data_IF_583282851809
#
_entry.id   IF_583282851809
#
_cell.length_a   1.000
_cell.length_b   1.000
_cell.length_c   1.000
_cell.angle_alpha   90.00
_cell.angle_beta   90.00
_cell.angle_gamma   90.00
#
_symmetry.space_group_name_H-M   'P 1'
#
loop_
_entity.id
_entity.type
_entity.pdbx_description
1 polymer ?
#
# COMPACT_ATOMS: atom_id res chain seq x y z
N UNK A 1 0.90 -9.65 8.24
CA UNK A 1 -0.05 -8.28 8.40
C UNK A 1 0.65 -7.79 10.17
N UNK A 2 0.47 -8.63 11.01
CA UNK A 2 0.81 -7.56 12.05
C UNK A 2 1.96 -6.76 12.42
N UNK A 3 3.33 -7.94 11.87
CA UNK A 3 4.70 -7.32 11.89
C UNK A 3 4.58 -5.72 11.59
N UNK A 4 3.74 -5.70 10.09
CA UNK A 4 4.22 -4.11 9.02
C UNK A 4 3.11 -3.44 9.70
N UNK A 5 1.81 -3.49 10.26
CA UNK A 5 0.72 -2.57 11.27
C UNK A 5 1.47 -1.92 12.13
N UNK A 6 2.39 -2.94 13.30
CA UNK A 6 3.70 -2.47 14.24
C UNK A 6 4.36 -1.45 13.76
N UNK A 7 4.99 -2.02 12.75
CA UNK A 7 6.08 -0.80 12.11
C UNK A 7 5.57 0.56 11.88
N UNK A 8 4.00 0.69 10.73
CA UNK A 8 3.65 1.83 10.29
C UNK A 8 2.69 2.65 11.27
N UNK A 9 2.42 1.95 12.21
CA UNK A 9 1.53 2.51 13.67
C UNK A 9 2.84 4.03 14.18
N UNK A 10 3.81 2.63 14.37
CA UNK A 10 4.91 4.01 15.27
C UNK A 10 5.13 4.64 14.55
N UNK A 11 5.68 4.71 12.75
CA UNK A 11 5.63 5.82 12.32
C UNK A 11 4.73 6.80 12.29
N UNK A 12 3.24 5.99 11.77
CA UNK A 12 2.37 7.54 11.65
C UNK A 12 2.58 8.02 12.83
N UNK A 13 2.33 7.74 13.84
CA UNK A 13 2.45 8.67 15.33
C UNK A 13 3.07 9.49 15.36
N UNK A 14 4.75 8.78 15.07
CA UNK A 14 5.38 10.54 14.91
C UNK A 14 5.18 11.03 14.37
N UNK A 15 4.77 10.89 12.39
CA UNK A 15 4.55 11.82 11.40
C UNK A 15 3.35 13.08 12.42
N UNK A 16 2.36 12.31 12.61
CA UNK A 16 1.61 12.99 13.17
C UNK A 16 1.65 13.97 14.62
N UNK A 17 2.50 13.40 14.98
CA UNK A 17 2.96 14.69 16.29
C UNK A 17 3.91 15.65 15.81
N UNK A 18 4.69 15.50 14.82
CA UNK A 18 5.40 16.71 14.30
C UNK A 18 4.80 17.35 13.15
N UNK A 19 3.95 16.97 12.12
CA UNK A 19 2.79 17.25 11.69
C UNK A 19 2.31 18.28 11.92
N UNK A 20 1.82 18.19 13.40
CA UNK A 20 0.93 19.22 14.17
C UNK A 20 0.97 20.10 14.56
N UNK A 21 2.44 20.11 14.71
CA UNK A 21 3.57 21.63 15.08
C UNK A 21 3.85 22.30 14.43
N UNK A 22 3.49 21.99 12.71
CA UNK A 22 3.76 23.10 11.88
C UNK A 22 3.18 22.49 10.45
N UNK A 23 2.73 23.39 9.98
CA UNK A 23 1.66 23.55 8.78
C UNK A 23 2.74 23.42 7.47
N UNK A 24 3.98 24.37 7.12
CA UNK A 24 4.81 23.61 6.16
C UNK A 24 5.18 22.15 6.42
N UNK A 25 5.70 21.47 7.25
CA UNK A 25 6.14 20.02 7.69
C UNK A 25 4.58 18.93 7.80
N UNK A 26 3.72 19.85 7.74
CA UNK A 26 2.19 18.94 7.38
C UNK A 26 2.07 18.97 5.73
N UNK A 27 1.99 20.14 5.33
CA UNK A 27 2.47 20.09 3.91
C UNK A 27 3.65 19.28 2.80
N UNK A 28 4.48 19.44 3.28
CA UNK A 28 5.45 18.29 2.89
C UNK A 28 5.90 16.67 3.23
N UNK A 29 5.11 16.33 3.98
CA UNK A 29 4.35 14.91 4.96
C UNK A 29 3.51 14.29 4.66
N UNK A 30 2.40 15.12 4.20
CA UNK A 30 1.06 14.53 3.74
C UNK A 30 0.90 13.94 2.73
N UNK A 31 1.59 13.33 1.89
CA UNK A 31 1.27 12.41 0.75
C UNK A 31 2.00 11.56 1.47
N UNK A 32 3.19 11.69 1.70
CA UNK A 32 3.91 9.94 2.46
C UNK A 32 3.11 9.24 3.26
N UNK A 33 2.82 10.37 4.47
CA UNK A 33 1.77 9.81 5.72
C UNK A 33 0.43 9.31 4.70
N UNK A 34 -0.29 10.05 3.82
CA UNK A 34 -1.09 9.31 3.62
C UNK A 34 -1.12 7.72 2.88
N UNK A 35 0.03 7.90 2.19
CA UNK A 35 0.39 6.72 1.59
C UNK A 35 0.80 5.18 2.51
N UNK A 36 1.08 5.78 3.79
CA UNK A 36 1.47 4.80 4.70
C UNK A 36 0.43 4.68 5.48
N UNK A 37 -0.62 5.08 5.54
CA UNK A 37 -2.05 5.15 6.47
C UNK A 37 -2.40 4.61 5.71
N UNK A 38 -3.05 4.54 4.33
CA UNK A 38 -3.49 3.68 3.62
C UNK A 38 -3.79 2.04 3.71
N UNK A 39 -2.20 1.93 3.65
CA UNK A 39 -1.97 0.33 3.58
C UNK A 39 -1.78 -0.14 4.98
N UNK A 40 -1.76 0.64 5.66
CA UNK A 40 -1.66 0.69 7.45
C UNK A 40 -3.41 -0.33 7.69
N UNK A 41 -4.39 1.11 7.67
CA UNK A 41 -5.67 0.43 7.50
C UNK A 41 -6.16 -0.82 6.80
N UNK A 42 -5.74 -0.69 5.36
CA UNK A 42 -6.06 -1.70 4.49
C UNK A 42 -5.29 -3.21 5.36
N UNK A 43 -3.94 -3.14 6.08
CA UNK A 43 -3.88 -4.41 6.99
C UNK A 43 -4.64 -5.30 7.95
N UNK A 44 -4.79 -3.93 8.67
CA UNK A 44 -6.15 -4.19 9.70
C UNK A 44 -7.48 -4.47 9.62
N UNK A 45 -8.12 -3.64 8.14
CA UNK A 45 -8.65 -4.40 7.87
C UNK A 45 -9.17 -5.78 7.45
N UNK A 46 -8.20 -6.09 6.30
CA UNK A 46 -8.19 -7.35 5.98
C UNK A 46 -7.51 -8.21 7.16
N UNK A 47 -6.71 -8.15 7.71
CA UNK A 47 -6.87 -8.99 8.83
C UNK A 47 -8.27 -9.35 10.42
N UNK A 48 -8.70 -8.26 9.92
CA UNK A 48 -10.06 -8.18 10.91
C UNK A 48 -10.89 -9.41 10.36
N UNK A 49 -11.33 -8.67 9.09
CA UNK A 49 -12.23 -9.48 7.93
C UNK A 49 -11.69 -10.82 7.64
N UNK A 50 -10.91 -11.63 7.55
CA UNK A 50 -10.33 -12.47 7.27
C UNK A 50 -10.72 -13.41 8.68
N UNK A 51 -10.48 -13.10 9.93
CA UNK A 51 -10.78 -13.56 11.50
C UNK A 51 -12.20 -13.52 11.33
N UNK A 52 -13.21 -12.45 11.45
CA UNK A 52 -14.50 -12.42 11.41
C UNK A 52 -15.26 -13.09 10.63
N UNK A 53 -14.90 -13.59 9.59
CA UNK A 53 -15.38 -14.42 8.40
C UNK A 53 -14.92 -15.88 8.38
N UNK A 54 -13.78 -16.56 9.12
CA UNK A 54 -13.10 -17.50 9.53
C UNK A 54 -12.68 -18.09 7.38
N UNK A 55 -12.06 -17.24 6.95
CA UNK A 55 -10.97 -17.58 5.70
C UNK A 55 -10.72 -18.49 5.85
N UNK A 56 -9.71 -18.89 6.60
CA UNK A 56 -8.60 -20.09 7.03
C UNK A 56 -9.66 -21.04 6.76
N UNK A 57 -10.81 -21.40 7.94
CA UNK A 57 -11.42 -22.83 7.63
C UNK A 57 -12.45 -22.67 6.35
N UNK A 58 -12.99 -21.69 6.13
CA UNK A 58 -13.23 -22.10 4.67
C UNK A 58 -12.53 -22.62 3.60
N UNK A 59 -10.66 -21.77 3.47
CA UNK A 59 -10.26 -22.62 2.75
C UNK A 59 -9.74 -23.90 2.94
N UNK A 60 -9.68 -24.01 4.37
CA UNK A 60 -9.19 -25.89 4.92
C UNK A 60 -10.38 -26.71 4.01
N UNK A 61 -11.53 -26.19 4.39
CA UNK A 61 -12.83 -27.13 3.92
C UNK A 61 -12.80 -27.16 2.57
N UNK A 62 -12.70 -26.24 1.85
CA UNK A 62 -12.43 -26.12 0.34
C UNK A 62 -11.39 -27.08 -0.08
N UNK A 63 -10.17 -27.05 0.08
CA UNK A 63 -8.80 -27.78 0.23
C UNK A 63 -9.29 -29.47 0.73
N UNK A 64 -10.45 -29.64 1.81
CA UNK A 64 -10.38 -30.78 1.97
C UNK A 64 -11.35 -31.73 1.42
N UNK A 65 -11.94 -30.48 0.68
CA UNK A 65 -12.88 -31.29 -0.59
C UNK A 65 -12.42 -31.78 -2.05
N UNK A 66 -11.36 -30.84 -2.24
CA UNK A 66 -10.51 -30.78 -3.15
C UNK A 66 -9.91 -31.73 -3.20
N UNK A 67 -9.43 -32.34 -2.14
CA UNK A 67 -8.58 -33.31 -2.03
C UNK A 67 -8.75 -35.04 -1.81
N UNK A 68 -10.42 -34.49 -1.44
CA UNK A 68 -11.43 -35.77 -1.28
C UNK A 68 -11.75 -36.30 -2.95
N UNK A 69 -12.04 -35.03 -3.98
CA UNK A 69 -12.31 -35.60 -5.27
C UNK A 69 -11.20 -35.91 -6.41
N UNK A 70 -10.17 -35.13 -5.84
CA UNK A 70 -8.79 -35.52 -6.44
C UNK A 70 -8.38 -37.05 -6.08
N UNK A 71 -8.63 -37.77 -4.87
CA UNK A 71 -8.41 -38.73 -4.69
C UNK A 71 -9.56 -40.07 -5.54
N UNK A 72 -10.86 -39.84 -5.77
CA UNK A 72 -11.64 -40.48 -6.33
C UNK A 72 -11.32 -40.62 -7.70
N UNK A 73 -10.73 -39.81 -8.08
CA UNK A 73 -10.35 -39.86 -9.60
C UNK A 73 -8.99 -40.44 -9.72
N UNK A 74 -8.51 -41.35 -10.10
CA UNK A 74 -6.70 -41.99 -10.47
C UNK A 74 -6.01 -41.08 -11.04
N UNK A 75 -6.48 -40.50 -12.67
CA UNK A 75 -6.17 -39.20 -13.06
C UNK A 75 -5.63 -37.99 -12.66
N UNK A 76 -6.67 -37.76 -11.99
CA UNK A 76 -6.11 -36.36 -11.02
C UNK A 76 -5.23 -36.47 -9.96
N UNK A 77 -5.33 -37.70 -9.31
CA UNK A 77 -4.66 -38.38 -7.76
C UNK A 77 -2.90 -38.11 -8.10
N UNK A 78 -2.89 -39.01 -9.06
CA UNK A 78 -1.37 -39.25 -10.34
C UNK A 78 -1.06 -37.19 -10.42
N UNK A 79 -1.93 -36.85 -11.09
CA UNK A 79 -1.38 -35.63 -11.63
C UNK A 79 -1.05 -34.27 -10.18
N UNK A 80 -1.43 -34.43 -9.13
CA UNK A 80 -1.57 -33.33 -8.27
C UNK A 80 -1.94 -33.52 -6.50
N UNK A 81 -2.40 -34.98 -6.32
CA UNK A 81 -2.37 -35.14 -5.06
C UNK A 81 -0.88 -34.60 -4.25
N UNK A 82 0.40 -34.37 -4.83
CA UNK A 82 1.04 -33.58 -4.47
C UNK A 82 1.35 -32.40 -3.85
N UNK A 83 0.28 -31.42 -4.87
CA UNK A 83 0.75 -29.91 -4.53
C UNK A 83 0.45 -29.31 -3.62
N UNK A 84 -0.67 -29.30 -2.87
CA UNK A 84 -0.86 -29.03 -1.38
C UNK A 84 0.08 -29.82 -0.25
N UNK A 85 0.03 -31.29 -0.24
CA UNK A 85 1.08 -31.40 0.63
C UNK A 85 2.41 -30.55 0.58
N UNK A 86 2.98 -30.29 -0.55
CA UNK A 86 4.17 -29.59 -0.64
C UNK A 86 4.73 -28.07 -0.48
N UNK A 87 3.09 -28.10 -1.22
CA UNK A 87 2.76 -26.06 -0.74
C UNK A 87 3.06 -26.28 0.82
N UNK A 88 2.25 -26.79 1.58
CA UNK A 88 2.47 -26.79 3.18
C UNK A 88 3.40 -26.83 4.02
N UNK A 89 4.35 -28.08 3.49
CA UNK A 89 5.84 -27.80 3.12
C UNK A 89 6.60 -26.68 3.20
N UNK A 90 6.84 -26.19 2.22
CA UNK A 90 6.76 -24.85 1.95
C UNK A 90 6.80 -23.57 2.83
N UNK A 91 5.65 -23.64 2.66
CA UNK A 91 5.08 -22.53 4.17
C UNK A 91 5.35 -22.64 5.16
N UNK A 92 5.71 -23.77 5.54
CA UNK A 92 6.17 -24.10 6.97
C UNK A 92 7.79 -23.96 7.26
N UNK A 93 8.36 -24.01 6.20
CA UNK A 93 9.74 -23.40 5.94
C UNK A 93 9.85 -22.44 5.55
N UNK A 94 9.15 -21.16 5.15
CA UNK A 94 8.71 -19.98 5.18
C UNK A 94 8.38 -19.41 6.29
N UNK A 95 7.57 -20.11 6.94
CA UNK A 95 7.63 -19.10 8.49
C UNK A 95 8.47 -18.72 9.30
N UNK A 96 9.50 -18.94 9.57
CA UNK A 96 10.34 -18.33 10.63
C UNK A 96 10.48 -17.07 10.00
N UNK A 97 11.02 -17.15 8.37
CA UNK A 97 11.20 -15.41 8.08
C UNK A 97 10.53 -14.44 7.60
N UNK A 98 9.00 -14.39 7.83
CA UNK A 98 7.81 -14.05 6.97
C UNK A 98 8.21 -12.62 8.27
N UNK A 99 8.28 -12.97 9.70
CA UNK A 99 8.26 -11.84 10.40
C UNK A 99 9.18 -11.01 10.55
N UNK A 100 10.60 -11.36 10.53
CA UNK A 100 11.68 -10.94 9.99
C UNK A 100 11.82 -9.93 8.35
N UNK A 101 11.67 -10.52 7.68
CA UNK A 101 11.06 -10.13 6.24
C UNK A 101 10.80 -8.85 6.56
N UNK A 102 9.47 -9.26 7.35
CA UNK A 102 8.35 -8.10 7.05
C UNK A 102 8.82 -6.56 8.09
N UNK A 103 9.09 -7.25 9.20
CA UNK A 103 10.06 -6.08 9.82
C UNK A 103 11.32 -5.41 8.78
N UNK A 104 12.24 -6.10 8.43
CA UNK A 104 13.24 -5.41 7.87
C UNK A 104 12.78 -4.72 6.68
N UNK A 105 11.82 -5.35 5.58
CA UNK A 105 11.56 -4.36 4.97
C UNK A 105 10.41 -3.16 4.84
N UNK A 106 10.12 -3.30 6.05
CA UNK A 106 8.91 -2.01 6.10
C UNK A 106 9.61 -0.84 7.03
N UNK A 107 11.15 -1.80 7.64
CA UNK A 107 11.65 -0.47 8.77
C UNK A 107 12.81 -0.02 7.83
N UNK A 108 13.73 -1.12 7.03
CA UNK A 108 14.72 -0.20 6.63
C UNK A 108 14.36 -0.15 4.84
N UNK A 109 13.28 -0.36 4.42
CA UNK A 109 12.78 0.35 3.43
C UNK A 109 11.45 0.71 2.87
N UNK A 110 10.43 1.25 3.69
CA UNK A 110 10.04 2.45 3.82
C UNK A 110 9.26 2.97 5.01
N UNK A 111 9.91 3.06 6.08
CA UNK A 111 9.50 3.77 7.03
C UNK A 111 10.82 4.64 7.21
N UNK A 112 11.79 4.76 7.61
CA UNK A 112 12.54 5.10 7.45
C UNK A 112 13.74 5.79 5.91
N UNK A 113 13.93 6.85 6.06
CA UNK A 113 14.47 7.46 4.83
C UNK A 113 15.79 7.03 4.88
N UNK A 114 16.37 7.72 6.06
CA UNK A 114 18.06 7.21 5.94
C UNK A 114 18.79 5.76 5.35
N UNK A 115 17.87 4.77 5.41
CA UNK A 115 18.70 3.28 5.03
C UNK A 115 18.38 3.35 3.28
N UNK A 116 17.21 4.43 3.48
CA UNK A 116 16.72 4.34 1.29
C UNK A 116 18.05 5.36 0.85
N UNK A 117 18.36 6.08 1.45
CA UNK A 117 19.61 6.51 0.99
C UNK A 117 20.76 6.55 0.85
N UNK A 118 20.89 5.47 1.95
CA UNK A 118 22.26 4.45 1.83
C UNK A 118 22.24 3.54 0.82
N UNK A 119 21.02 2.98 0.91
CA UNK A 119 20.84 1.80 -0.53
C UNK A 119 21.09 2.13 -1.53
N UNK A 120 20.40 3.30 -1.92
CA UNK A 120 20.49 3.91 -3.46
C UNK A 120 21.88 4.53 -3.90
N UNK A 121 22.72 5.25 -2.79
CA UNK A 121 24.22 5.10 -3.30
C UNK A 121 24.65 4.17 -3.13
N UNK A 122 25.13 3.22 -2.45
CA UNK A 122 25.61 2.02 -2.29
C UNK A 122 24.88 0.90 -3.65
N UNK A 123 24.31 1.67 -4.49
CA UNK A 123 23.48 0.49 -5.54
C UNK A 123 24.42 1.40 -6.48
N UNK A 124 24.56 2.67 -6.90
CA UNK A 124 25.60 3.18 -7.49
C UNK A 124 26.66 2.42 -7.60
N UNK A 125 27.55 2.42 -5.92
CA UNK A 125 28.85 1.91 -6.11
C UNK A 125 28.89 0.06 -6.67
N UNK A 126 27.72 -0.69 -6.21
CA UNK A 126 27.74 -1.68 -6.92
C UNK A 126 27.84 -2.22 -8.34
N UNK A 127 26.80 -1.59 -8.92
CA UNK A 127 26.98 -0.90 -10.37
C UNK A 127 27.81 -0.78 -11.11
N UNK A 128 28.69 0.56 -10.61
CA UNK A 128 29.72 0.52 -11.11
C UNK A 128 31.33 -0.19 -10.87
N UNK A 129 30.83 -0.82 -9.84
CA UNK A 129 31.97 -1.81 -9.84
C UNK A 129 31.87 -2.72 -10.99
N UNK A 130 30.61 -3.08 -11.56
CA UNK A 130 30.67 -4.03 -12.60
C UNK A 130 30.73 -4.02 -13.63
N UNK A 131 30.73 -2.04 -14.13
CA UNK A 131 30.45 -1.32 -15.67
C UNK A 131 31.79 -0.57 -15.46
N UNK A 132 32.01 -0.27 -14.73
CA UNK A 132 33.22 1.07 -14.74
C UNK A 132 33.21 2.17 -14.59
N UNK A 133 34.03 3.18 -14.15
CA UNK A 133 33.92 4.72 -14.04
C UNK A 133 32.77 5.52 -14.89
N UNK A 134 32.80 4.76 -16.46
CA UNK A 134 31.99 5.33 -17.67
C UNK A 134 30.69 5.16 -16.99
N UNK A 135 30.21 4.66 -16.50
CA UNK A 135 29.05 4.32 -15.52
C UNK A 135 28.52 5.27 -14.82
N UNK A 136 29.84 5.43 -13.48
CA UNK A 136 29.23 5.83 -12.94
C UNK A 136 29.01 7.62 -12.84
N UNK A 137 29.82 8.10 -13.98
CA UNK A 137 29.81 9.37 -14.76
C UNK A 137 28.59 9.42 -15.40
N UNK A 138 28.42 8.54 -15.74
CA UNK A 138 26.74 8.72 -16.78
C UNK A 138 25.66 8.46 -15.84
N UNK A 139 25.51 7.79 -14.54
CA UNK A 139 24.51 7.59 -14.07
C UNK A 139 24.37 8.15 -12.35
N UNK A 140 25.51 9.29 -12.34
CA UNK A 140 25.20 9.70 -10.71
C UNK A 140 24.22 10.70 -10.97
N UNK A 141 23.98 11.86 -11.91
CA UNK A 141 22.88 12.13 -11.38
C UNK A 141 21.34 12.49 -11.55
N UNK A 142 21.06 10.71 -12.57
CA UNK A 142 19.98 10.36 -12.37
C UNK A 142 19.71 9.70 -10.86
N UNK A 143 21.11 9.04 -10.39
CA UNK A 143 20.80 8.56 -8.77
C UNK A 143 20.28 9.86 -8.03
N UNK A 144 21.52 11.03 -7.69
CA UNK A 144 20.66 11.84 -7.54
C UNK A 144 19.65 12.37 -7.62
N UNK A 145 19.14 12.49 -8.93
CA UNK A 145 17.50 13.47 -9.08
C UNK A 145 16.94 12.23 -8.77
N UNK A 146 16.81 11.09 -8.65
CA UNK A 146 15.99 10.26 -7.82
C UNK A 146 16.01 10.38 -6.63
N UNK A 147 16.56 10.28 -6.04
CA UNK A 147 16.89 10.59 -4.59
C UNK A 147 16.11 11.74 -3.91
N UNK A 148 16.61 13.34 -4.98
CA UNK A 148 16.01 14.84 -3.99
C UNK A 148 14.47 14.78 -4.81
N UNK A 149 14.00 14.06 -5.73
CA UNK A 149 12.27 13.94 -6.23
C UNK A 149 11.61 13.17 -5.76
N UNK A 150 11.78 12.02 -5.24
CA UNK A 150 11.42 10.99 -4.22
C UNK A 150 11.25 10.92 -2.86
N UNK A 151 12.70 10.51 -2.16
CA UNK A 151 12.96 10.53 -0.63
C UNK A 151 13.27 11.86 -0.24
N UNK A 152 13.98 12.48 -0.64
CA UNK A 152 14.88 14.12 -0.12
C UNK A 152 12.90 15.18 -0.38
N UNK A 153 12.35 14.77 -0.94
CA UNK A 153 10.88 15.46 -1.12
C UNK A 153 10.49 16.06 -0.30
N UNK A 154 10.00 14.33 0.41
CA UNK A 154 9.15 14.17 1.59
C UNK A 154 10.06 14.00 3.02
N UNK A 155 11.15 14.00 3.02
CA UNK A 155 12.40 14.22 4.05
C UNK A 155 11.99 15.17 5.12
N UNK A 156 12.31 14.61 6.46
CA UNK A 156 12.52 15.86 7.39
C UNK A 156 13.49 15.15 8.37
N UNK A 157 14.79 15.09 8.43
CA UNK A 157 15.67 14.84 9.41
C UNK A 157 15.28 14.55 10.45
N UNK A 158 14.64 15.29 11.40
CA UNK A 158 14.23 15.62 12.96
C UNK A 158 12.96 14.21 13.22
N UNK A 159 11.84 14.17 11.99
CA UNK A 159 10.70 13.42 11.78
C UNK A 159 11.31 11.97 12.03
N UNK A 160 12.81 11.67 10.94
CA UNK A 160 13.46 10.28 10.53
C UNK A 160 14.36 9.93 11.46
N UNK A 161 14.81 10.79 12.20
CA UNK A 161 15.40 10.80 13.57
C UNK A 161 14.53 10.13 14.59
N UNK A 162 13.42 10.31 15.02
CA UNK A 162 12.32 9.94 16.37
C UNK A 162 11.73 8.67 15.66
N UNK A 163 11.78 8.98 14.37
CA UNK A 163 11.03 7.10 13.69
C UNK A 163 11.98 5.87 14.08
N UNK A 164 13.37 6.37 13.26
CA UNK A 164 14.34 5.47 13.06
C UNK A 164 14.58 4.94 14.55
N UNK A 165 14.74 5.86 15.72
CA UNK A 165 14.69 5.77 16.73
C UNK A 165 13.94 4.51 17.69
N UNK A 166 12.40 5.06 17.35
CA UNK A 166 11.71 3.84 17.70
C UNK A 166 11.81 2.53 17.13
N UNK A 167 11.79 2.61 15.59
CA UNK A 167 12.03 1.47 15.02
C UNK A 167 12.89 0.77 15.22
N UNK A 168 13.95 1.34 15.90
CA UNK A 168 15.10 0.10 16.16
C UNK A 168 15.11 -0.63 17.41
N UNK A 169 14.20 -0.03 17.89
CA UNK A 169 13.69 -0.38 19.40
C UNK A 169 12.81 -2.02 19.30
N UNK A 170 11.35 -1.61 18.11
CA UNK A 170 10.98 -2.48 17.93
C UNK A 170 11.68 -3.12 17.26
N UNK A 171 12.18 -3.29 16.08
CA UNK A 171 13.24 -3.89 15.47
C UNK A 171 13.73 -5.28 16.46
N UNK A 172 14.59 -4.71 17.70
CA UNK A 172 15.68 -5.52 18.67
C UNK A 172 14.81 -6.62 19.34
N UNK A 173 13.34 -6.12 19.65
CA UNK A 173 12.43 -6.39 20.59
C UNK A 173 11.91 -7.57 19.73
N UNK A 174 11.63 -7.79 18.02
CA UNK A 174 10.64 -9.04 17.58
C UNK A 174 11.82 -9.43 17.06
N UNK A 175 12.98 -9.49 16.64
CA UNK A 175 13.73 -9.80 15.45
C UNK A 175 14.99 -10.85 16.45
N UNK A 176 15.28 -12.01 15.94
CA UNK A 176 16.09 -12.95 16.87
C UNK A 176 17.12 -11.99 16.13
N UNK A 177 18.10 -11.72 17.34
CA UNK A 177 19.60 -11.41 17.34
C UNK A 177 20.49 -12.06 15.89
N UNK A 178 20.78 -13.43 15.40
CA UNK A 178 21.25 -13.85 14.47
C UNK A 178 20.22 -13.00 13.05
N UNK A 179 19.89 -12.19 13.25
CA UNK A 179 19.09 -11.45 12.04
C UNK A 179 19.53 -10.02 12.36
N UNK A 180 20.18 -9.40 13.24
CA UNK A 180 20.47 -8.20 13.65
C UNK A 180 22.28 -8.27 13.34
N UNK A 181 22.75 -7.03 12.31
CA UNK A 181 24.00 -7.32 12.17
C UNK A 181 25.15 -7.32 13.06
N UNK A 182 26.32 -7.59 13.25
CA UNK A 182 27.22 -7.46 14.13
C UNK A 182 27.63 -5.73 14.73
N UNK A 183 27.42 -5.02 12.84
CA UNK A 183 27.52 -3.54 12.79
C UNK A 183 26.73 -2.92 14.02
N UNK A 184 25.17 -2.99 13.34
CA UNK A 184 23.88 -3.00 14.41
C UNK A 184 24.24 -3.39 15.79
N UNK A 185 24.44 -4.68 15.80
CA UNK A 185 24.57 -4.97 17.51
C UNK A 185 25.41 -4.21 18.59
N UNK A 186 26.38 -3.90 17.72
CA UNK A 186 27.73 -3.05 18.46
C UNK A 186 27.25 -1.29 18.42
N UNK A 187 26.50 -1.33 17.40
CA UNK A 187 25.96 0.34 17.26
C UNK A 187 25.15 0.78 18.65
N UNK A 188 24.15 -0.51 18.67
CA UNK A 188 23.06 -0.58 19.92
C UNK A 188 23.57 -1.36 21.16
N UNK A 189 24.74 -1.66 21.48
CA UNK A 189 25.38 -2.00 22.81
C UNK A 189 25.18 -0.90 23.88
N UNK A 190 24.55 -1.29 24.90
CA UNK A 190 24.21 -0.45 26.00
C UNK A 190 23.33 0.40 25.51
N UNK A 191 22.81 0.81 24.06
CA UNK A 191 22.14 2.16 23.79
C UNK A 191 20.77 1.69 23.44
N UNK A 192 19.81 2.43 23.61
CA UNK A 192 18.62 2.56 23.35
C UNK A 192 18.28 2.91 21.44
N UNK A 193 17.45 2.50 20.66
CA UNK A 193 17.50 3.14 19.32
C UNK A 193 17.70 4.42 18.90
N UNK A 194 16.60 5.58 20.11
CA UNK A 194 16.95 6.86 20.38
C UNK A 194 17.93 7.64 20.72
N UNK A 195 19.15 6.80 21.44
CA UNK A 195 20.86 7.44 21.77
C UNK A 195 21.21 6.93 20.59
N UNK A 196 21.27 6.06 19.53
CA UNK A 196 21.49 5.21 18.40
C UNK A 196 20.91 6.49 17.07
N UNK A 197 20.30 6.82 16.88
CA UNK A 197 19.61 7.91 16.33
C UNK A 197 20.03 9.13 16.32
N UNK A 198 20.43 9.47 17.56
CA UNK A 198 20.97 10.54 18.08
C UNK A 198 22.31 10.86 17.60
N UNK A 199 23.34 9.74 17.84
CA UNK A 199 24.75 9.49 17.22
C UNK A 199 24.75 9.64 15.53
N UNK A 200 23.95 8.63 15.22
CA UNK A 200 24.16 8.26 13.42
C UNK A 200 23.67 9.97 13.18
N UNK A 201 22.59 10.67 13.25
CA UNK A 201 21.91 11.36 12.64
C UNK A 201 22.69 12.89 13.12
N UNK A 202 23.42 13.06 14.20
CA UNK A 202 24.38 14.14 14.31
C UNK A 202 25.83 14.19 13.40
N UNK A 203 26.44 13.03 12.87
CA UNK A 203 27.57 12.75 12.14
C UNK A 203 27.30 11.94 10.41
N UNK A 204 25.91 11.41 10.61
CA UNK A 204 26.05 11.16 8.83
C UNK A 204 26.16 12.25 8.09
N UNK A 205 26.56 12.01 7.16
CA UNK A 205 26.35 13.05 6.04
C UNK A 205 25.42 12.91 4.79
N UNK A 206 24.32 12.35 5.32
CA UNK A 206 23.33 11.60 4.40
C UNK A 206 22.13 12.03 4.71
N UNK A 207 22.01 12.98 6.18
CA UNK A 207 20.60 13.76 6.44
C UNK A 207 20.39 14.84 5.86
N UNK A 208 20.67 14.76 4.94
CA UNK A 208 20.41 16.95 4.38
C UNK A 208 20.48 16.78 2.90
N UNK A 209 20.01 17.51 2.35
CA UNK A 209 20.01 17.24 0.78
C UNK A 209 21.59 18.26 0.64
N UNK A 210 21.79 19.26 0.98
CA UNK A 210 23.10 19.75 0.25
C UNK A 210 23.95 18.26 0.91
N UNK A 211 24.35 17.75 1.55
CA UNK A 211 25.38 16.88 2.27
C UNK A 211 25.73 16.02 0.91
N UNK A 212 23.80 15.16 0.51
CA UNK A 212 23.67 14.22 -0.89
C UNK A 212 24.45 15.45 -1.71
N UNK A 213 23.49 16.02 -2.32
CA UNK A 213 24.23 16.89 -3.51
C UNK A 213 25.85 16.81 -3.35
N UNK A 214 26.50 17.25 -2.05
CA UNK A 214 27.90 17.22 -2.45
C UNK A 214 28.56 15.65 -2.75
N UNK A 215 27.67 15.00 -2.12
CA UNK A 215 28.29 13.10 -2.53
C UNK A 215 28.30 13.64 -3.82
N UNK A 216 27.32 13.20 -4.40
CA UNK A 216 27.03 12.96 -5.75
C UNK A 216 27.55 13.90 -6.88
N UNK A 217 28.33 15.08 -6.22
CA UNK A 217 29.24 16.27 -7.00
C UNK A 217 30.81 15.50 -7.01
N UNK A 218 30.97 14.60 -6.25
CA UNK A 218 32.22 13.68 -6.28
C UNK A 218 32.66 13.29 -7.87
N UNK A 219 33.72 13.52 -8.50
CA UNK A 219 34.13 13.30 -10.02
C UNK A 219 34.95 11.89 -9.84
N UNK A 220 35.02 11.40 -9.33
CA UNK A 220 36.05 9.78 -9.35
C UNK A 220 34.62 8.97 -8.88
N UNK A 221 34.82 7.50 -9.11
CA UNK A 221 33.84 6.42 -8.47
C UNK A 221 34.93 6.22 -6.94
N UNK A 222 36.09 6.18 -6.92
CA UNK A 222 37.06 6.17 -5.80
C UNK A 222 36.51 7.53 -4.55
N UNK A 223 36.40 8.35 -5.45
CA UNK A 223 36.21 9.45 -4.23
C UNK A 223 34.68 9.32 -3.90
N UNK A 224 33.84 9.16 -4.47
CA UNK A 224 32.99 9.27 -3.85
C UNK A 224 32.26 7.37 -3.14
N UNK A 225 33.09 6.16 -3.30
CA UNK A 225 33.06 5.66 -2.38
C UNK A 225 33.63 5.53 -1.12
N UNK A 226 35.02 5.92 -1.86
CA UNK A 226 35.81 6.82 0.19
C UNK A 226 34.94 7.31 1.06
N UNK A 227 34.28 8.28 0.96
CA UNK A 227 33.52 9.13 0.96
C UNK A 227 31.86 8.21 1.75
N UNK A 228 31.51 7.41 0.98
CA UNK A 228 30.27 6.98 1.52
C UNK A 228 30.48 5.76 2.52
N UNK A 229 31.84 4.91 2.02
CA UNK A 229 31.82 3.95 2.97
C UNK A 229 32.70 4.29 4.10
N UNK A 230 32.72 5.78 4.60
CA UNK A 230 33.34 6.13 5.71
C UNK A 230 31.99 6.72 6.78
N UNK A 231 31.15 6.54 5.60
CA UNK A 231 29.89 7.05 6.42
C UNK A 231 29.11 6.20 7.43
N UNK A 232 28.86 6.63 8.82
CA UNK A 232 28.53 5.53 9.55
C UNK A 232 26.86 5.01 9.65
N UNK A 233 26.03 5.48 8.85
CA UNK A 233 24.53 5.44 8.40
C UNK A 233 25.02 4.34 7.36
N UNK A 234 25.55 4.86 6.59
CA UNK A 234 26.48 3.35 5.31
C UNK A 234 26.56 2.71 5.77
N UNK A 235 27.80 2.53 6.83
CA UNK A 235 28.09 1.46 7.30
C UNK A 235 27.32 0.39 7.79
N UNK A 236 26.26 0.99 8.96
CA UNK A 236 25.06 0.68 9.65
C UNK A 236 24.32 -0.23 8.66
N UNK A 237 23.59 0.61 7.64
CA UNK A 237 22.62 -0.23 7.00
C UNK A 237 23.09 -0.90 5.83
N UNK A 238 24.17 -0.76 4.96
CA UNK A 238 24.65 -2.09 4.23
C UNK A 238 25.27 -2.97 4.75
N UNK A 239 25.29 -3.44 6.09
CA UNK A 239 26.16 -4.50 6.69
C UNK A 239 25.01 -5.24 7.20
N UNK A 240 23.69 -4.40 7.66
CA UNK A 240 22.12 -5.24 8.09
C UNK A 240 21.31 -5.50 6.73
N UNK A 241 21.22 -4.69 5.74
CA UNK A 241 21.06 -5.16 4.44
C UNK A 241 21.70 -6.29 3.86
N UNK A 242 23.20 -6.19 4.04
CA UNK A 242 23.87 -7.93 3.47
C UNK A 242 23.15 -8.70 4.21
N UNK A 243 23.05 -8.69 5.76
CA UNK A 243 22.71 -9.59 6.37
C UNK A 243 21.23 -10.28 6.09
N UNK A 244 20.40 -9.39 5.70
CA UNK A 244 19.23 -9.50 5.61
C UNK A 244 18.72 -10.31 4.31
N UNK A 245 19.68 -9.82 3.22
CA UNK A 245 19.70 -10.70 1.82
C UNK A 245 20.18 -12.10 1.71
N UNK A 246 21.40 -12.22 2.60
CA UNK A 246 21.97 -13.44 2.89
C UNK A 246 21.06 -14.63 3.63
N UNK A 247 20.34 -14.11 4.86
CA UNK A 247 20.33 -14.71 5.81
C UNK A 247 18.47 -15.32 5.32
N UNK A 248 17.94 -14.23 4.79
CA UNK A 248 16.46 -14.16 5.09
C UNK A 248 15.80 -13.91 3.68
N UNK A 249 16.21 -13.14 2.81
CA UNK A 249 15.65 -12.64 1.01
C UNK A 249 15.95 -14.06 0.24
N UNK A 250 17.22 -14.37 0.26
CA UNK A 250 17.74 -15.47 -0.39
C UNK A 250 16.94 -16.76 -0.20
N UNK A 251 16.76 -17.12 0.96
CA UNK A 251 16.24 -18.25 1.20
C UNK A 251 14.63 -17.87 1.17
N UNK A 252 14.02 -17.11 1.25
CA UNK A 252 12.56 -17.03 1.14
C UNK A 252 12.01 -17.10 -0.68
N UNK A 253 13.22 -15.95 -1.08
CA UNK A 253 13.22 -15.90 -3.05
C UNK A 253 13.11 -17.54 -3.44
N UNK A 254 14.18 -18.14 -3.04
CA UNK A 254 13.87 -19.77 -3.64
C UNK A 254 13.08 -20.65 -3.14
N UNK A 255 12.05 -20.60 -1.84
CA UNK A 255 11.06 -21.12 -1.41
C UNK A 255 9.80 -20.24 -2.13
N UNK A 256 9.54 -19.23 -2.66
CA UNK A 256 8.43 -18.70 -3.54
C UNK A 256 8.58 -19.07 -4.79
N UNK A 257 9.76 -19.39 -5.10
CA UNK A 257 9.74 -20.08 -6.77
C UNK A 257 9.14 -21.07 -7.05
N UNK A 258 9.55 -22.19 -5.34
CA UNK A 258 8.68 -23.54 -5.46
C UNK A 258 7.51 -22.91 -5.63
N UNK A 259 6.85 -22.31 -4.51
CA UNK A 259 5.39 -22.27 -4.54
C UNK A 259 4.77 -21.44 -5.61
N UNK A 260 5.45 -20.93 -6.25
CA UNK A 260 4.78 -20.08 -7.41
C UNK A 260 4.40 -20.90 -8.59
N UNK A 261 5.39 -21.81 -9.05
CA UNK A 261 5.35 -23.28 -9.60
C UNK A 261 4.03 -24.31 -9.25
N UNK A 262 4.36 -23.98 -7.82
CA UNK A 262 2.62 -25.02 -7.13
C UNK A 262 1.58 -24.36 -7.65
N UNK A 263 1.56 -23.18 -7.34
CA UNK A 263 0.81 -22.69 -7.15
C UNK A 263 0.06 -22.56 -8.94
N UNK A 264 0.46 -22.52 -9.53
CA UNK A 264 0.42 -22.61 -11.30
C UNK A 264 -0.54 -24.15 -11.50
N UNK A 265 0.41 -25.05 -10.83
CA UNK A 265 -0.27 -26.58 -10.78
C UNK A 265 -1.53 -26.44 -10.41
N UNK A 266 -1.45 -25.90 -8.57
CA UNK A 266 -2.80 -25.82 -8.09
C UNK A 266 -3.69 -24.99 -8.42
N UNK A 267 -3.37 -23.98 -9.85
CA UNK A 267 -4.81 -23.53 -10.19
C UNK A 267 -5.12 -24.27 -11.99
N UNK A 268 -4.05 -24.66 -12.26
CA UNK A 268 -4.61 -25.93 -13.52
C UNK A 268 -5.56 -26.75 -12.89
N UNK A 269 -5.09 -27.63 -11.48
CA UNK A 269 -6.09 -28.64 -10.75
C UNK A 269 -6.82 -28.20 -10.49
N UNK A 270 -7.42 -27.27 -9.77
CA UNK A 270 -8.85 -26.59 -9.65
C UNK A 270 -9.56 -26.67 -11.25
N UNK A 271 -8.94 -25.79 -11.89
CA UNK A 271 -10.09 -25.71 -13.32
C UNK A 271 -10.42 -27.07 -14.02
N UNK A 272 -9.36 -28.17 -13.74
CA UNK A 272 -9.56 -29.68 -14.09
C UNK A 272 -10.40 -30.28 -13.44
N UNK A 273 -10.17 -29.81 -12.01
CA UNK A 273 -11.24 -31.11 -10.96
C UNK A 273 -12.58 -30.16 -10.64
N UNK A 274 -13.19 -29.22 -11.06
CA UNK A 274 -14.28 -28.24 -11.02
C UNK A 274 -14.68 -27.45 -12.36
N UNK A 275 -14.45 -28.04 -13.25
CA UNK A 275 -15.15 -29.03 -14.77
C UNK A 275 -15.90 -27.73 -15.16
N UNK A 276 -17.24 -27.55 -14.34
CA UNK A 276 -18.39 -27.04 -14.21
C UNK A 276 -18.46 -25.19 -13.32
N UNK A 277 -17.54 -25.06 -13.06
CA UNK A 277 -17.12 -23.83 -12.21
C UNK A 277 -16.82 -22.90 -13.58
N UNK A 278 -17.11 -21.85 -13.11
CA UNK A 278 -16.90 -20.41 -13.94
C UNK A 278 -15.51 -20.02 -12.80
N UNK A 279 -14.44 -19.82 -13.50
CA UNK A 279 -13.46 -19.24 -12.73
C UNK A 279 -12.89 -18.02 -13.90
N UNK A 280 -12.42 -16.94 -12.70
CA UNK A 280 -11.76 -15.59 -13.18
C UNK A 280 -10.65 -15.65 -12.84
N UNK A 281 -9.13 -15.24 -13.65
CA UNK A 281 -8.03 -15.23 -13.37
C UNK A 281 -7.80 -13.73 -12.15
N UNK A 282 -6.91 -13.74 -11.05
CA UNK A 282 -5.87 -13.09 -10.40
C UNK A 282 -5.75 -12.02 -11.50
N UNK A 283 -6.29 -10.61 -10.58
CA UNK A 283 -6.02 -9.04 -11.31
C UNK A 283 -4.01 -9.29 -11.13
N UNK A 284 -3.92 -8.59 -12.81
CA UNK A 284 -2.85 -8.67 -12.69
C UNK A 284 -2.18 -7.59 -13.61
N UNK A 285 -2.83 -6.30 -13.16
CA UNK A 285 -2.69 -4.89 -14.08
C UNK A 285 -3.03 -5.42 -15.24
N UNK A 286 -4.32 -5.66 -15.88
CA UNK A 286 -4.91 -5.72 -17.02
C UNK A 286 -6.28 -5.64 -17.16
N UNK A 287 -6.84 -5.36 -18.30
CA UNK A 287 -8.12 -4.56 -18.73
C UNK A 287 -9.06 -5.80 -17.95
N UNK A 288 -10.02 -5.50 -17.13
CA UNK A 288 -11.06 -6.61 -16.71
C UNK A 288 -12.25 -5.93 -16.52
N UNK A 289 -13.35 -6.62 -16.69
CA UNK A 289 -14.91 -6.14 -16.44
C UNK A 289 -15.59 -7.07 -15.25
N UNK A 290 -15.99 -6.28 -14.54
CA UNK A 290 -16.95 -6.92 -13.47
C UNK A 290 -18.03 -5.81 -13.19
N UNK A 291 -19.47 -6.79 -13.21
CA UNK A 291 -20.90 -6.29 -13.44
C UNK A 291 -21.02 -6.33 -11.93
N UNK A 292 -22.01 -5.71 -11.19
CA UNK A 292 -23.04 -5.51 -10.29
C UNK A 292 -24.31 -5.13 -10.31
N UNK A 293 -24.91 -4.46 -9.00
CA UNK A 293 -25.79 -3.93 -8.99
C UNK A 293 -25.38 -3.05 -7.63
N UNK A 294 -26.60 -1.90 -8.00
CA UNK A 294 -26.22 -0.62 -6.92
C UNK A 294 -27.13 -1.08 -5.15
N UNK A 295 -26.42 -1.56 -4.00
CA UNK A 295 -27.08 -2.26 -3.63
C UNK A 295 -26.12 -1.70 -1.84
N UNK A 296 -27.16 -1.50 -1.08
CA UNK A 296 -26.65 -1.41 0.44
C UNK A 296 -26.29 -2.69 1.44
N UNK A 297 -25.81 -2.40 2.24
CA UNK A 297 -25.35 -3.87 3.23
C UNK A 297 -25.70 -3.14 4.65
N UNK A 298 -25.28 -4.56 5.54
CA UNK A 298 -25.05 -4.57 7.13
C UNK A 298 -23.82 -4.89 7.27
N UNK A 299 -23.43 -3.86 8.00
CA UNK A 299 -22.04 -4.20 8.42
C UNK A 299 -22.19 -5.24 9.57
N UNK A 300 -23.15 -4.74 10.34
CA UNK A 300 -23.43 -5.70 11.52
C UNK A 300 -24.90 -5.31 12.38
N UNK A 301 -25.59 -6.51 13.08
CA UNK A 301 -26.82 -6.56 13.45
C UNK A 301 -27.07 -5.06 13.68
N UNK A 302 -28.98 -4.99 13.46
CA UNK A 302 -29.24 -3.85 13.93
C UNK A 302 -28.75 -2.49 12.82
N UNK A 303 -27.88 -2.60 11.64
CA UNK A 303 -27.35 -1.70 11.04
C UNK A 303 -27.49 -1.87 9.62
N UNK A 304 -27.92 -1.26 8.77
CA UNK A 304 -27.93 -1.04 7.10
C UNK A 304 -27.38 0.44 6.75
N UNK A 305 -26.16 -0.03 5.90
CA UNK A 305 -25.83 1.00 5.06
C UNK A 305 -26.53 1.19 4.06
N UNK A 306 -27.67 2.54 3.50
CA UNK A 306 -27.92 2.45 2.21
C UNK A 306 -26.68 2.94 1.04
N UNK A 307 -27.53 2.42 -0.17
CA UNK A 307 -26.63 2.79 -1.15
C UNK A 307 -26.15 3.87 -1.67
N UNK A 308 -26.90 5.03 -1.03
CA UNK A 308 -27.05 6.28 -1.94
C UNK A 308 -26.07 7.27 -0.89
N UNK A 309 -25.39 8.12 -0.85
CA UNK A 309 -25.29 9.16 -0.11
C UNK A 309 -25.36 10.56 -0.85
N UNK A 310 -26.02 11.93 0.04
CA UNK A 310 -26.48 12.82 -0.10
C UNK A 310 -25.32 14.00 0.04
N UNK A 311 -25.49 15.24 -0.53
CA UNK A 311 -24.80 16.68 -0.31
C UNK A 311 -25.17 17.09 1.50
N UNK A 312 -26.21 16.20 1.78
CA UNK A 312 -26.51 16.78 3.26
C UNK A 312 -25.30 16.01 4.25
N UNK A 313 -25.15 14.93 3.95
CA UNK A 313 -24.23 13.99 4.20
C UNK A 313 -22.93 14.32 4.48
N UNK A 314 -22.53 15.28 3.74
CA UNK A 314 -21.14 16.17 3.29
C UNK A 314 -21.32 16.93 4.21
N UNK A 315 -22.37 17.64 4.92
CA UNK A 315 -22.64 19.12 5.32
C UNK A 315 -22.48 18.86 7.37
N UNK A 316 -23.52 17.07 7.43
CA UNK A 316 -23.14 16.93 8.45
C UNK A 316 -22.18 16.20 8.42
N UNK A 317 -20.84 16.27 8.10
CA UNK A 317 -19.20 15.79 8.33
C UNK A 317 -18.46 17.18 8.68
N UNK A 318 -19.01 18.36 7.74
CA UNK A 318 -18.34 19.52 7.84
C UNK A 318 -17.79 19.82 9.03
N UNK A 319 -16.50 20.75 8.97
CA UNK A 319 -15.55 20.97 10.43
C UNK A 319 -14.61 22.26 9.43
N UNK A 320 -15.30 22.97 10.18
CA UNK A 320 -14.12 24.52 9.70
C UNK A 320 -12.69 24.50 10.08
N UNK A 321 -12.00 24.67 8.79
CA UNK A 321 -10.32 24.63 9.22
C UNK A 321 -9.74 23.25 9.89
N UNK A 322 -10.68 22.00 9.71
CA UNK A 322 -10.03 20.59 9.86
C UNK A 322 -9.45 20.18 8.51
N UNK A 323 -8.70 19.54 8.39
CA UNK A 323 -7.76 19.15 7.53
C UNK A 323 -8.11 18.41 6.43
N UNK A 324 -9.33 17.54 6.71
CA UNK A 324 -10.00 16.04 6.25
C UNK A 324 -11.29 16.58 5.66
N UNK A 325 -12.46 17.16 7.10
CA UNK A 325 -13.48 17.35 7.21
C UNK A 325 -13.89 19.18 6.56
N UNK A 326 -12.89 20.38 6.47
CA UNK A 326 -13.47 21.48 6.07
C UNK A 326 -13.97 21.68 4.05
N UNK A 327 -14.79 22.48 3.58
CA UNK A 327 -15.58 22.70 2.75
C UNK A 327 -15.02 23.97 2.10
N UNK A 328 -14.61 23.93 1.04
CA UNK A 328 -14.62 25.12 0.01
C UNK A 328 -16.18 25.89 0.38
N UNK A 329 -16.11 27.30 0.31
CA UNK A 329 -17.50 28.20 0.85
C UNK A 329 -18.43 27.99 -0.32
N UNK A 330 -17.78 28.13 -1.62
CA UNK A 330 -18.62 27.77 -2.53
C UNK A 330 -20.13 26.40 -2.13
N UNK A 331 -19.32 25.13 -1.75
CA UNK A 331 -20.58 24.05 -1.47
C UNK A 331 -20.98 24.14 -0.75
N UNK A 332 -20.80 25.21 0.59
CA UNK A 332 -21.76 25.71 1.79
C UNK A 332 -22.89 26.73 1.06
N UNK A 333 -22.98 27.75 0.20
CA UNK A 333 -23.26 28.41 -0.66
C UNK A 333 -24.59 27.95 -1.58
N UNK A 334 -23.95 26.75 -2.12
CA UNK A 334 -24.71 25.90 -3.06
C UNK A 334 -26.16 25.20 -1.88
N UNK A 335 -25.20 24.51 -1.01
CA UNK A 335 -25.98 23.90 0.11
C UNK A 335 -27.55 24.20 0.38
N UNK A 336 -27.36 25.87 0.85
CA UNK A 336 -27.78 26.54 1.59
C UNK A 336 -28.76 27.01 0.48
N UNK A 337 -28.38 27.36 -0.53
CA UNK A 337 -29.43 27.99 -1.70
C UNK A 337 -30.42 26.82 -2.16
N UNK A 338 -29.56 25.39 -2.01
CA UNK A 338 -30.56 24.46 -2.70
C UNK A 338 -30.32 24.33 -4.20
N UNK A 339 -29.68 25.14 -4.85
CA UNK A 339 -29.42 25.54 -5.83
C UNK A 339 -28.24 24.43 -6.88
N UNK A 340 -29.07 23.04 -6.70
CA UNK A 340 -28.80 21.98 -7.55
C UNK A 340 -29.20 21.70 -9.17
N UNK A 341 -29.61 22.21 -9.31
CA UNK A 341 -30.52 22.56 -11.02
C UNK A 341 -31.13 20.99 -11.21
N UNK A 342 -30.60 20.42 -12.80
CA UNK A 342 -30.90 19.48 -13.21
C UNK A 342 -30.01 18.25 -12.43
N UNK A 343 -29.20 18.50 -11.58
CA UNK A 343 -28.06 17.13 -10.83
C UNK A 343 -28.97 16.65 -9.72
N UNK A 344 -29.88 17.06 -9.48
CA UNK A 344 -30.55 16.86 -8.53
C UNK A 344 -31.65 15.60 -8.87
N UNK A 345 -31.74 14.15 -7.97
CA UNK A 345 -32.63 13.33 -8.12
C UNK A 345 -34.09 13.98 -7.92
N UNK A 346 -34.94 13.41 -8.69
CA UNK A 346 -36.73 13.31 -8.28
C UNK A 346 -37.27 14.18 -6.78
N UNK A 347 -36.31 13.70 -5.70
CA UNK A 347 -36.46 13.87 -4.42
C UNK A 347 -36.17 15.07 -4.22
N UNK A 348 -35.29 15.79 -4.91
CA UNK A 348 -34.69 16.83 -4.43
C UNK A 348 -33.48 17.31 -3.81
N UNK A 349 -32.66 15.78 -3.94
CA UNK A 349 -32.16 15.47 -3.20
C UNK A 349 -29.85 15.37 -4.25
N UNK A 350 -29.52 16.16 -4.03
CA UNK A 350 -28.50 16.19 -4.81
C UNK A 350 -27.43 14.79 -3.91
N UNK A 351 -27.59 13.40 -5.05
CA UNK A 351 -26.42 12.36 -4.76
C UNK A 351 -25.13 12.50 -4.59
N UNK A 352 -24.29 12.17 -3.79
CA UNK A 352 -22.56 12.19 -3.91
C UNK A 352 -22.27 11.06 -4.54
N UNK A 353 -22.11 10.06 -3.79
CA UNK A 353 -21.86 8.58 -4.13
C UNK A 353 -22.92 7.70 -3.96
N UNK A 354 -22.62 6.33 -4.32
CA UNK A 354 -23.38 5.13 -4.35
C UNK A 354 -22.21 4.18 -4.09
N UNK A 355 -22.97 3.14 -3.66
CA UNK A 355 -22.18 1.45 -3.11
C UNK A 355 -22.51 0.31 -4.34
N UNK A 356 -22.05 -0.20 -5.38
CA UNK A 356 -22.39 -1.33 -5.48
C UNK A 356 -21.95 -2.44 -5.84
N UNK A 357 -22.35 -3.63 -5.96
CA UNK A 357 -21.64 -4.77 -5.78
C UNK A 357 -20.85 -5.96 -6.69
N UNK A 358 -20.21 -4.39 -7.55
CA UNK A 358 -18.84 -5.07 -8.35
C UNK A 358 -17.71 -5.26 -7.76
N UNK A 359 -16.85 -6.50 -7.81
CA UNK A 359 -15.59 -7.00 -7.17
C UNK A 359 -14.47 -6.03 -7.78
N UNK A 360 -13.90 -5.41 -6.95
CA UNK A 360 -12.68 -4.52 -7.46
C UNK A 360 -11.61 -4.71 -6.37
N UNK A 361 -10.59 -4.05 -6.73
CA UNK A 361 -9.20 -4.37 -5.88
C UNK A 361 -8.57 -2.86 -6.34
N UNK A 362 -7.04 -2.39 -5.80
CA UNK A 362 -6.29 -1.73 -6.13
C UNK A 362 -5.98 -1.74 -7.39
N UNK A 363 -5.72 -0.53 -8.54
CA UNK A 363 -5.77 -0.60 -9.64
C UNK A 363 -7.31 -0.66 -10.26
N UNK A 364 -8.39 -0.19 -9.77
CA UNK A 364 -9.86 0.09 -10.31
C UNK A 364 -10.08 1.58 -10.09
N UNK A 365 -9.33 2.35 -9.44
CA UNK A 365 -9.64 3.87 -8.73
C UNK A 365 -9.66 4.13 -10.36
N UNK A 366 -10.61 5.12 -10.59
CA UNK A 366 -10.91 5.85 -11.67
C UNK A 366 -11.76 4.67 -12.80
N UNK A 367 -12.23 4.10 -12.37
CA UNK A 367 -13.07 2.94 -13.16
C UNK A 367 -13.98 3.46 -13.62
N UNK A 368 -14.36 3.57 -15.01
CA UNK A 368 -16.00 3.73 -15.51
C UNK A 368 -17.11 3.14 -14.80
N UNK A 369 -18.26 3.67 -14.50
CA UNK A 369 -19.10 2.39 -14.16
C UNK A 369 -20.64 3.26 -14.86
N UNK A 370 -20.72 2.03 -15.79
CA UNK A 370 -21.38 2.10 -16.84
C UNK A 370 -22.91 1.67 -16.80
N UNK A 371 -24.29 2.31 -16.79
CA UNK A 371 -25.25 1.56 -16.56
C UNK A 371 -25.38 0.25 -17.57
N UNK A 372 -26.95 -0.37 -17.49
CA UNK A 372 -27.41 -1.37 -18.92
C UNK A 372 -27.62 -0.96 -20.13
N UNK A 373 -27.74 0.40 -20.26
CA UNK A 373 -27.07 0.78 -21.64
C UNK A 373 -26.10 1.21 -22.68
N UNK A 374 -25.05 1.37 -21.10
CA UNK A 374 -23.66 1.46 -21.59
C UNK A 374 -23.40 2.88 -21.68
N UNK A 375 -24.09 3.98 -20.87
CA UNK A 375 -23.97 5.10 -20.35
C UNK A 375 -23.20 5.13 -18.85
N UNK A 376 -22.33 5.88 -19.17
CA UNK A 376 -21.35 6.34 -17.67
C UNK A 376 -22.44 7.25 -17.01
N UNK A 377 -22.24 6.06 -15.65
CA UNK A 377 -23.02 6.91 -14.12
C UNK A 377 -22.14 7.05 -13.12
N UNK A 378 -20.81 6.47 -13.35
CA UNK A 378 -19.98 7.36 -11.90
C UNK A 378 -18.96 6.45 -12.36
N UNK A 379 -17.94 6.89 -11.12
CA UNK A 379 -16.76 6.62 -11.27
C UNK A 379 -16.00 5.66 -10.08
N UNK A 380 -15.82 4.79 -9.80
CA UNK A 380 -14.85 3.82 -8.80
C UNK A 380 -13.70 4.44 -8.21
N UNK A 381 -13.49 4.65 -6.50
CA UNK A 381 -12.68 5.02 -6.20
C UNK A 381 -12.21 4.67 -4.70
N UNK A 382 -12.83 3.85 -4.46
CA UNK A 382 -12.49 2.97 -3.44
C UNK A 382 -13.40 1.60 -2.63
N UNK A 383 -13.38 0.76 -1.90
CA UNK A 383 -14.09 -0.37 -1.64
C UNK A 383 -14.56 0.06 0.53
N UNK A 384 -15.36 -0.68 0.63
CA UNK A 384 -15.80 -0.49 2.04
C UNK A 384 -14.48 -1.21 2.86
N UNK A 385 -15.11 -0.73 4.00
CA UNK A 385 -13.95 -1.35 5.04
C UNK A 385 -14.21 -2.88 5.60
N UNK A 386 -15.60 -3.08 5.59
CA UNK A 386 -15.80 -4.56 5.51
C UNK A 386 -15.71 -5.93 4.42
N UNK A 387 -15.34 -4.89 3.56
CA UNK A 387 -14.81 -5.80 1.90
C UNK A 387 -13.14 -5.90 1.85
N UNK A 388 -12.51 -5.35 2.24
CA UNK A 388 -10.88 -4.87 2.30
C UNK A 388 -10.51 -6.36 2.41
N UNK A 389 -10.82 -7.16 2.34
CA UNK A 389 -10.44 -9.01 2.50
C UNK A 389 -10.61 -9.60 1.19
N UNK A 390 -11.32 -9.35 -0.15
CA UNK A 390 -11.70 -9.29 -0.87
C UNK A 390 -10.63 -9.53 -1.95
N UNK A 391 -9.05 -9.37 -1.67
CA UNK A 391 -8.44 -10.02 -2.77
C UNK A 391 -8.27 -11.14 -2.28
N UNK A 392 -8.38 -11.61 -0.49
CA UNK A 392 -8.15 -12.79 -0.69
C UNK A 392 -9.36 -13.98 -0.28
N UNK A 393 -10.37 -13.02 0.11
CA UNK A 393 -11.75 -14.24 0.13
C UNK A 393 -12.72 -13.09 0.30
N UNK A 394 -13.41 -13.12 -1.14
CA UNK A 394 -14.57 -12.52 -1.79
C UNK A 394 -15.94 -12.85 -1.08
N UNK A 395 -16.87 -11.74 -0.45
CA UNK A 395 -17.80 -11.98 -0.22
C UNK A 395 -19.06 -11.00 -0.30
N UNK A 396 -20.19 -11.76 -1.05
CA UNK A 396 -21.09 -11.06 -1.81
C UNK A 396 -21.88 -9.79 -0.79
N UNK A 397 -21.86 -10.89 0.17
CA UNK A 397 -23.31 -10.22 1.55
C UNK A 397 -22.57 -8.81 1.89
N UNK A 398 -21.10 -8.59 1.98
CA UNK A 398 -20.46 -7.34 2.50
C UNK A 398 -19.50 -6.65 1.42
N UNK A 399 -19.35 -7.30 0.46
CA UNK A 399 -18.46 -6.63 -0.11
C UNK A 399 -19.04 -5.27 -1.51
N UNK A 400 -18.33 -4.27 -0.91
CA UNK A 400 -19.18 -3.13 -1.96
C UNK A 400 -17.96 -2.46 -1.93
N UNK A 401 -18.04 -1.68 -3.29
CA UNK A 401 -17.32 -0.95 -4.17
C UNK A 401 -17.91 0.43 -3.58
N UNK A 402 -17.05 1.48 -4.09
CA UNK A 402 -17.52 3.10 -3.58
C UNK A 402 -17.60 3.68 -4.79
N UNK A 403 -18.88 4.60 -5.06
CA UNK A 403 -18.31 5.13 -6.83
C UNK A 403 -18.97 6.31 -6.53
N UNK A 404 -18.22 7.79 -6.91
CA UNK A 404 -18.74 9.08 -7.34
C UNK A 404 -19.97 9.01 -8.40
N UNK A 405 -21.12 9.80 -8.05
CA UNK A 405 -22.34 9.86 -9.00
C UNK A 405 -21.61 10.90 -10.10
N UNK A 406 -21.63 10.71 -11.24
CA UNK A 406 -21.76 11.80 -12.41
C UNK A 406 -22.47 12.90 -12.07
N UNK A 407 -23.74 12.97 -11.52
CA UNK A 407 -24.70 13.85 -11.26
C UNK A 407 -23.84 14.85 -10.00
N UNK A 408 -22.88 14.47 -9.22
CA UNK A 408 -21.92 15.03 -8.47
C UNK A 408 -21.02 15.87 -9.00
N UNK A 409 -20.08 15.33 -9.82
CA UNK A 409 -19.22 15.51 -10.75
C UNK A 409 -19.74 16.49 -12.01
N UNK A 410 -20.36 16.67 -12.35
CA UNK A 410 -21.29 17.43 -13.23
C UNK A 410 -21.78 18.53 -12.45
N UNK A 411 -22.43 18.83 -11.03
CA UNK A 411 -22.78 19.53 -10.19
C UNK A 411 -21.74 20.52 -10.07
N UNK A 412 -20.80 19.33 -9.30
CA UNK A 412 -19.17 20.34 -9.62
C UNK A 412 -18.80 20.71 -10.30
N UNK A 413 -18.37 20.57 -11.53
CA UNK A 413 -17.86 21.24 -12.79
C UNK A 413 -19.17 22.29 -13.18
N UNK A 414 -20.12 22.68 -13.06
CA UNK A 414 -20.90 23.32 -13.69
C UNK A 414 -21.74 24.27 -12.83
N UNK A 415 -21.61 23.86 -11.23
CA UNK A 415 -21.93 25.24 -10.16
C UNK A 415 -20.74 25.44 -9.53
N UNK A 416 -19.78 24.90 -8.94
CA UNK A 416 -18.87 25.12 -7.97
C UNK A 416 -17.76 25.58 -8.83
N UNK A 417 -16.85 24.92 -10.16
CA UNK A 417 -15.88 25.65 -11.13
C UNK A 417 -16.28 26.22 -12.02
N UNK A 418 -17.67 26.31 -12.85
CA UNK A 418 -17.94 27.50 -13.86
C UNK A 418 -17.43 27.00 -15.31
N UNK A 419 -17.04 26.11 -15.33
CA UNK A 419 -16.67 25.16 -16.22
C UNK A 419 -16.88 24.87 -17.62
N UNK A 420 -17.96 25.76 -18.11
CA UNK A 420 -19.23 25.30 -18.94
C UNK A 420 -18.30 24.97 -20.21
N UNK A 421 -16.90 24.85 -20.52
CA UNK A 421 -16.11 24.61 -21.85
C UNK A 421 -16.43 23.01 -21.74
N UNK A 422 -16.33 22.63 -20.56
CA UNK A 422 -16.36 20.85 -20.34
C UNK A 422 -17.98 20.60 -20.50
N UNK A 423 -18.62 21.28 -19.69
CA UNK A 423 -19.79 20.73 -20.48
C UNK A 423 -20.40 20.71 -21.59
N UNK A 424 -19.94 21.52 -22.49
CA UNK A 424 -19.96 21.27 -24.06
C UNK A 424 -19.58 20.40 -24.85
N UNK A 425 -18.71 19.77 -23.95
CA UNK A 425 -17.68 19.07 -24.94
C UNK A 425 -18.62 17.57 -24.52
N UNK A 426 -18.86 17.34 -23.36
CA UNK A 426 -20.07 15.80 -22.91
C UNK A 426 -21.22 15.85 -24.11
N UNK A 427 -21.41 14.74 -23.91
CA UNK A 427 -22.72 13.99 -24.79
C UNK A 427 -23.72 13.35 -23.51
N UNK A 428 -24.36 14.49 -22.40
CA UNK A 428 -25.34 14.59 -21.62
C UNK A 428 -26.84 13.99 -22.00
N UNK A 429 -27.01 12.18 -21.34
CA UNK A 429 -28.02 12.14 -21.95
C UNK A 429 -29.10 12.07 -20.65
N UNK A 430 -30.22 11.97 -21.67
CA UNK A 430 -31.37 12.10 -19.95
C UNK A 430 -32.40 10.48 -20.40
N UNK A 431 -32.40 10.26 -18.85
CA UNK A 431 -33.39 9.06 -19.13
C UNK A 431 -34.40 9.39 -18.22
#
# INVERSE_FOLDING_TARGET
NPAKVSVREITLAVMDKHMAKDNALKLKLASKHAGLANYWKFWIGESQGLKRFKAVEAKEAFEKEFTDKLNKNPEFKAKYAHVLPRMKELYAQKKPYVAVQSYASEIFGRNIDLPTITNISGMLIERSKTQGEAYYTAAKDRFKDYLLNSTLKEFDADTDKEVFGKLMDLYVKNVDEKYISKALAKALKNKTGSELAKEIYSVSNLTSKENIEALFAKKSLEDFTKTLEKDPAYQLFSAQQKLIDKEVSNPVNKINSEINDLMGKYMKAQMEVYSDKAFYPDANFTMRVAYGRVKGFEPRDGVFYEPRTHLSGVIEKYKPNDLEFDLPKGILDLYKAKDYGKYAAKNGKLVTNFLATNHITGGNSGSPILDKNGYHIGLAFDGVWEGVMEDVYYRPEIARSIHVKDNYVLFIIDKLSNSQHIMKELTIVKE
#
